data_IF_058951310252
#
_entry.id   IF_058951310252
#
_cell.length_a   1.000
_cell.length_b   1.000
_cell.length_c   1.000
_cell.angle_alpha   90.00
_cell.angle_beta   90.00
_cell.angle_gamma   90.00
#
_symmetry.space_group_name_H-M   'P 1'
#
loop_
_entity.id
_entity.type
_entity.pdbx_description
1 polymer ?
#
# COMPACT_ATOMS: atom_id res chain seq x y z
N UNK A 1 5.42 3.29 14.82
CA UNK A 1 6.88 3.67 14.41
C UNK A 1 7.40 2.47 15.00
N UNK A 2 7.52 1.50 15.81
CA UNK A 2 8.33 0.26 15.84
C UNK A 2 8.72 -0.14 14.84
N UNK A 3 8.50 -0.61 13.47
CA UNK A 3 8.89 -0.86 11.92
C UNK A 3 9.45 -0.04 11.56
N UNK A 4 9.67 1.22 11.82
CA UNK A 4 10.34 1.93 11.03
C UNK A 4 11.70 2.34 12.16
N UNK A 5 11.68 2.03 13.86
CA UNK A 5 12.67 2.38 14.60
C UNK A 5 13.64 0.89 14.41
N UNK A 6 12.63 -0.13 14.01
CA UNK A 6 13.48 -1.70 13.90
C UNK A 6 14.36 -1.65 12.16
N UNK A 7 14.18 -0.60 11.36
CA UNK A 7 15.24 -0.77 10.16
C UNK A 7 16.31 0.24 10.50
N UNK A 8 16.67 1.03 11.71
CA UNK A 8 17.97 1.18 11.80
C UNK A 8 19.03 0.28 11.89
N UNK A 9 20.41 0.54 11.39
CA UNK A 9 21.93 0.48 10.93
C UNK A 9 22.47 2.04 11.81
N UNK A 10 23.91 1.16 11.69
CA UNK A 10 24.96 1.99 11.99
C UNK A 10 25.06 2.94 11.41
N UNK A 11 24.98 3.10 9.97
CA UNK A 11 24.67 4.03 9.07
C UNK A 11 23.69 4.97 9.07
N UNK A 12 22.56 5.17 9.90
CA UNK A 12 21.22 5.50 9.68
C UNK A 12 20.05 4.64 9.45
N UNK A 13 18.84 5.03 8.58
CA UNK A 13 17.84 4.21 8.25
C UNK A 13 18.34 3.03 7.16
N UNK A 14 18.31 1.54 7.44
CA UNK A 14 18.56 1.23 6.35
C UNK A 14 16.98 0.57 5.39
N UNK A 15 17.41 1.21 4.19
CA UNK A 15 16.11 1.43 2.84
C UNK A 15 15.75 -0.36 2.79
N UNK A 16 16.50 -1.42 2.50
CA UNK A 16 16.20 -3.15 2.48
C UNK A 16 15.15 -2.84 3.35
N UNK A 17 15.34 -3.20 4.43
CA UNK A 17 14.62 -3.41 5.53
C UNK A 17 13.65 -2.49 5.86
N UNK A 18 13.70 -1.51 5.45
CA UNK A 18 12.17 -0.76 5.35
C UNK A 18 10.57 -1.22 4.04
N UNK A 19 11.85 -1.75 2.96
CA UNK A 19 10.88 -1.67 1.63
C UNK A 19 10.27 -3.23 2.30
N UNK A 20 10.61 -4.05 3.20
CA UNK A 20 10.11 -5.20 3.61
C UNK A 20 9.54 -5.66 4.78
N UNK A 21 9.36 -3.98 5.52
CA UNK A 21 8.52 -4.04 6.62
C UNK A 21 7.07 -4.72 6.48
N UNK A 22 6.06 -5.57 7.11
CA UNK A 22 4.44 -5.95 6.22
C UNK A 22 3.86 -4.91 6.38
N UNK A 23 3.63 -3.94 7.34
CA UNK A 23 2.45 -2.83 7.77
C UNK A 23 2.60 -1.82 7.21
N UNK A 24 4.21 -1.26 6.78
CA UNK A 24 4.22 -0.50 6.15
C UNK A 24 3.96 -0.39 4.17
N UNK A 25 4.26 -1.83 3.81
CA UNK A 25 3.93 -2.66 2.99
C UNK A 25 2.44 -2.43 2.68
N UNK A 26 1.86 -2.72 4.16
CA UNK A 26 0.02 -2.93 3.41
C UNK A 26 -0.47 -1.50 3.58
N UNK A 27 -0.15 -0.81 4.25
CA UNK A 27 -0.64 0.97 4.01
C UNK A 27 0.35 1.31 2.68
N UNK A 28 1.37 1.35 2.19
CA UNK A 28 1.47 1.80 0.80
C UNK A 28 0.61 0.88 -0.48
N UNK A 29 0.46 -0.36 -0.07
CA UNK A 29 -0.63 -0.90 -1.13
C UNK A 29 -2.12 -0.32 -0.77
N UNK A 30 -2.41 -0.35 -0.02
CA UNK A 30 -3.67 0.91 0.60
C UNK A 30 -4.13 1.75 -0.02
N UNK A 31 -3.03 2.32 0.32
CA UNK A 31 -3.09 3.86 0.00
C UNK A 31 -3.05 3.74 -2.20
N UNK A 32 -2.34 2.81 -2.72
CA UNK A 32 -2.03 2.85 -4.35
C UNK A 32 -3.74 2.51 -4.40
N UNK A 33 -4.25 1.38 -4.11
CA UNK A 33 -5.83 1.03 -3.87
C UNK A 33 -6.32 1.90 -4.09
N UNK A 34 -7.20 3.14 -3.12
CA UNK A 34 -7.86 3.68 -3.36
C UNK A 34 -7.76 4.95 -3.99
N UNK A 35 -6.06 5.38 -4.12
CA UNK A 35 -6.30 6.93 -4.37
C UNK A 35 -4.99 6.38 -6.18
N UNK A 36 -5.18 5.23 -6.49
CA UNK A 36 -4.11 4.90 -8.02
C UNK A 36 -5.70 4.89 -8.83
N UNK A 37 -6.38 5.29 -9.79
CA UNK A 37 -7.12 5.29 -11.04
C UNK A 37 -6.64 5.69 -12.39
N UNK A 38 -6.45 4.41 -12.66
CA UNK A 38 -5.90 4.42 -14.27
C UNK A 38 -6.93 3.75 -15.01
N UNK A 39 -7.09 4.73 -16.19
CA UNK A 39 -7.61 3.83 -17.36
C UNK A 39 -6.59 3.63 -18.16
N UNK A 40 -6.70 2.51 -18.24
CA UNK A 40 -5.38 1.70 -19.10
C UNK A 40 -5.96 1.20 -20.12
N UNK A 41 -5.26 1.70 -21.62
CA UNK A 41 -5.93 1.32 -22.87
C UNK A 41 -4.89 0.13 -23.43
N UNK A 42 -5.66 -0.79 -24.12
CA UNK A 42 -5.33 -1.84 -24.49
C UNK A 42 -5.43 -2.25 -25.63
N UNK A 43 -4.84 -2.87 -26.63
CA UNK A 43 -5.83 -3.44 -27.95
C UNK A 43 -5.58 -5.07 -27.68
N UNK A 44 -6.40 -5.73 -28.28
CA UNK A 44 -6.27 -6.94 -28.74
C UNK A 44 -5.77 -7.47 -30.07
N UNK A 45 -3.93 -7.33 -29.70
CA UNK A 45 -3.10 -8.07 -30.18
C UNK A 45 -3.07 -9.22 -31.20
N UNK A 46 -3.91 -10.14 -30.56
CA UNK A 46 -4.25 -11.67 -30.51
C UNK A 46 -5.54 -11.72 -31.57
N UNK A 47 -5.76 -12.96 -31.30
CA UNK A 47 -7.49 -13.57 -32.45
C UNK A 47 -8.09 -13.24 -31.78
N UNK A 48 -9.72 -13.12 -32.13
CA UNK A 48 -10.58 -12.63 -31.26
C UNK A 48 -11.15 -13.96 -30.37
N UNK A 49 -11.81 -12.51 -29.43
CA UNK A 49 -11.73 -13.98 -27.88
C UNK A 49 -13.26 -13.14 -27.76
N UNK A 50 -14.00 -14.35 -26.88
CA UNK A 50 -15.62 -13.85 -25.99
C UNK A 50 -15.27 -13.96 -24.87
N UNK A 51 -15.82 -12.57 -24.15
CA UNK A 51 -15.83 -12.32 -22.44
C UNK A 51 -17.26 -12.81 -22.39
N UNK A 52 -17.06 -13.22 -20.83
CA UNK A 52 -18.30 -13.89 -20.40
C UNK A 52 -19.82 -14.19 -20.97
N UNK A 53 -20.18 -12.71 -21.01
CA UNK A 53 -21.63 -12.61 -21.48
C UNK A 53 -21.46 -13.00 -22.96
N UNK A 54 -20.33 -13.64 -23.55
CA UNK A 54 -20.92 -13.92 -25.00
C UNK A 54 -20.09 -12.83 -25.87
N UNK A 55 -19.71 -11.42 -25.21
CA UNK A 55 -19.33 -10.79 -25.82
C UNK A 55 -17.86 -10.64 -26.93
N UNK A 56 -17.95 -10.54 -28.26
CA UNK A 56 -16.87 -10.82 -28.80
C UNK A 56 -15.85 -9.49 -28.91
N UNK A 57 -14.57 -9.82 -28.81
CA UNK A 57 -13.78 -8.64 -28.70
C UNK A 57 -12.54 -9.28 -30.06
N UNK A 58 -12.85 -8.43 -31.16
CA UNK A 58 -11.96 -8.55 -32.31
C UNK A 58 -10.89 -7.91 -32.07
N UNK A 59 -9.27 -8.61 -33.28
CA UNK A 59 -8.21 -8.66 -33.22
C UNK A 59 -8.44 -7.23 -33.63
N UNK A 60 -7.05 -6.19 -33.28
CA UNK A 60 -7.24 -4.51 -32.82
C UNK A 60 -7.86 -3.83 -32.78
N UNK A 61 -9.09 -4.37 -31.57
CA UNK A 61 -10.02 -3.64 -30.62
C UNK A 61 -9.64 -2.83 -29.71
N UNK A 62 -9.17 -1.92 -29.23
CA UNK A 62 -9.04 -1.11 -28.23
C UNK A 62 -10.16 -1.62 -26.74
N UNK A 63 -9.63 -1.60 -25.95
CA UNK A 63 -10.32 -1.92 -24.84
C UNK A 63 -9.86 -0.85 -23.57
N UNK A 64 -10.37 -0.48 -22.80
CA UNK A 64 -9.76 0.34 -21.17
C UNK A 64 -10.13 -1.00 -20.46
N UNK A 65 -9.33 -0.31 -19.06
CA UNK A 65 -9.59 -1.05 -17.96
C UNK A 65 -9.12 -0.48 -16.90
N UNK A 66 -10.41 -0.08 -16.44
CA UNK A 66 -10.54 1.11 -15.00
C UNK A 66 -9.70 0.62 -13.94
N UNK A 67 -8.54 0.79 -13.17
CA UNK A 67 -8.22 0.17 -12.12
C UNK A 67 -8.97 0.13 -10.87
N UNK A 68 -9.62 0.98 -10.76
CA UNK A 68 -10.85 1.58 -9.52
C UNK A 68 -12.00 0.52 -9.44
N UNK A 69 -12.36 0.11 -10.75
CA UNK A 69 -13.59 -0.81 -10.71
C UNK A 69 -13.40 -1.65 -9.76
N UNK A 70 -12.24 -2.46 -10.16
CA UNK A 70 -12.27 -4.16 -9.53
C UNK A 70 -11.24 -3.69 -8.02
N UNK A 71 -11.01 -2.69 -7.76
CA UNK A 71 -10.38 -2.44 -6.65
C UNK A 71 -11.35 -2.50 -5.44
N UNK A 72 -12.72 -1.97 -5.81
CA UNK A 72 -13.47 -1.65 -4.76
C UNK A 72 -14.91 -2.74 -5.13
N UNK A 73 -14.72 -3.54 -6.20
CA UNK A 73 -15.54 -4.73 -6.56
C UNK A 73 -15.91 -5.77 -5.37
N UNK A 74 -16.57 -5.80 -4.29
CA UNK A 74 -16.80 -6.72 -3.06
C UNK A 74 -17.10 -7.98 -3.11
N UNK A 75 -17.68 -8.53 -4.35
CA UNK A 75 -18.13 -9.64 -4.17
C UNK A 75 -16.38 -10.36 -4.87
N UNK A 76 -15.87 -9.83 -5.52
CA UNK A 76 -14.11 -10.36 -5.80
C UNK A 76 -13.66 -10.64 -4.81
N UNK A 77 -13.09 -8.91 -3.85
CA UNK A 77 -12.52 -8.81 -3.19
C UNK A 77 -12.97 -10.48 -1.63
N UNK A 78 -14.20 -10.32 -1.58
CA UNK A 78 -15.03 -11.54 -0.83
C UNK A 78 -14.51 -13.11 -0.94
N UNK A 79 -14.50 -13.05 -2.43
CA UNK A 79 -14.23 -14.81 -3.09
C UNK A 79 -12.89 -15.12 -2.83
N UNK A 80 -11.91 -14.03 -2.69
CA UNK A 80 -10.61 -13.94 -2.64
C UNK A 80 -9.80 -14.26 -1.34
N UNK A 81 -10.11 -12.98 -0.62
CA UNK A 81 -9.77 -12.71 0.86
C UNK A 81 -10.97 -12.56 1.35
N UNK A 82 -11.67 -13.12 1.94
CA UNK A 82 -12.81 -12.75 2.91
C UNK A 82 -12.68 -11.52 4.02
N UNK A 83 -11.43 -12.03 4.77
CA UNK A 83 -11.10 -10.67 5.90
C UNK A 83 -10.59 -9.72 5.28
N UNK A 84 -9.89 -9.31 4.18
CA UNK A 84 -10.08 -8.04 3.71
C UNK A 84 -11.64 -7.16 2.97
N UNK A 85 -12.51 -7.29 3.45
CA UNK A 85 -13.77 -6.69 3.54
C UNK A 85 -14.59 -6.26 4.84
N UNK A 86 -13.80 -6.97 5.62
CA UNK A 86 -14.51 -6.83 7.16
C UNK A 86 -14.97 -5.56 7.47
N UNK A 87 -13.98 -4.19 6.80
CA UNK A 87 -14.06 -2.54 6.97
C UNK A 87 -13.81 -2.52 4.88
N UNK A 88 -14.90 -1.63 4.65
CA UNK A 88 -15.93 -1.54 3.54
C UNK A 88 -13.97 -1.00 2.57
N UNK A 89 -14.41 -1.24 1.12
CA UNK A 89 -13.19 -1.63 0.71
C UNK A 89 -13.14 0.39 0.30
N UNK A 90 -14.01 1.32 0.14
CA UNK A 90 -13.96 2.52 0.71
C UNK A 90 -13.39 3.13 1.98
N UNK A 91 -13.03 2.58 2.64
CA UNK A 91 -12.14 3.16 3.98
C UNK A 91 -10.89 2.36 3.75
N UNK A 92 -10.11 3.46 4.34
CA UNK A 92 -8.54 3.05 4.54
C UNK A 92 -8.34 1.99 5.19
N UNK A 93 -7.68 1.06 5.14
CA UNK A 93 -7.36 0.34 6.22
C UNK A 93 -5.84 -0.82 6.18
N UNK A 94 -5.13 -0.19 7.72
CA UNK A 94 -3.73 -0.31 7.19
C UNK A 94 -3.52 -1.99 7.13
N UNK A 95 -4.12 -2.64 7.75
CA UNK A 95 -3.74 -3.77 7.95
C UNK A 95 -4.06 -4.81 6.53
N UNK A 96 -5.11 -4.09 5.59
CA UNK A 96 -5.55 -5.14 4.44
C UNK A 96 -5.18 -5.87 3.49
N UNK A 97 -3.83 -5.67 3.94
CA UNK A 97 -3.01 -6.78 3.51
C UNK A 97 -1.85 -7.65 3.95
N UNK A 98 -1.98 -7.50 5.21
CA UNK A 98 -1.68 -8.82 6.48
C UNK A 98 -2.48 -10.01 6.19
N UNK A 99 -1.62 -11.18 6.11
CA UNK A 99 -2.32 -12.00 6.39
C UNK A 99 -1.12 -13.15 7.52
N UNK A 100 -2.28 -14.19 8.43
CA UNK A 100 -0.91 -14.78 9.31
C UNK A 100 0.38 -15.15 8.73
N UNK A 101 1.38 -15.26 9.34
CA UNK A 101 2.94 -16.02 9.23
C UNK A 101 2.66 -17.05 9.59
N UNK A 102 2.45 -18.62 9.10
CA UNK A 102 2.44 -19.61 9.30
C UNK A 102 3.68 -20.45 9.62
N UNK A 103 5.11 -19.65 9.01
CA UNK A 103 6.14 -19.57 9.38
C UNK A 103 6.61 -19.61 10.91
N UNK A 104 5.61 -18.78 11.64
CA UNK A 104 6.58 -18.66 12.97
C UNK A 104 5.61 -19.32 14.30
N UNK A 105 6.14 -20.32 14.53
CA UNK A 105 6.00 -21.46 15.30
C UNK A 105 5.78 -20.06 17.13
N UNK A 106 4.76 -20.54 17.80
CA UNK A 106 4.42 -20.18 18.82
C UNK A 106 5.60 -21.08 19.70
N UNK A 107 6.34 -20.49 19.75
CA UNK A 107 7.51 -20.55 20.85
C UNK A 107 6.92 -19.94 22.47
N UNK A 108 6.00 -20.99 22.78
CA UNK A 108 5.30 -21.08 24.20
C UNK A 108 6.75 -21.67 24.62
N UNK A 109 8.09 -21.57 25.26
CA UNK A 109 8.17 -21.99 26.62
C UNK A 109 9.35 -21.23 26.99
N UNK A 110 9.47 -20.47 27.84
CA UNK A 110 10.41 -19.92 29.06
C UNK A 110 11.28 -18.44 28.56
N UNK A 111 10.67 -17.50 29.68
CA UNK A 111 11.73 -16.84 30.68
C UNK A 111 11.66 -15.34 29.74
N UNK A 112 10.95 -14.94 30.89
CA UNK A 112 10.94 -13.32 31.14
C UNK A 112 12.59 -12.84 30.77
N UNK A 113 12.62 -12.12 29.54
CA UNK A 113 13.46 -10.99 29.32
C UNK A 113 12.16 -9.66 28.63
N UNK A 114 13.00 -8.84 29.94
CA UNK A 114 11.81 -7.16 29.44
C UNK A 114 12.82 -6.66 28.22
N UNK A 115 11.61 -6.65 27.12
CA UNK A 115 11.67 -5.90 25.92
C UNK A 115 11.52 -6.71 24.59
N UNK A 116 11.02 -7.72 24.90
CA UNK A 116 10.47 -8.57 23.54
C UNK A 116 9.54 -8.69 23.28
N UNK A 117 8.70 -7.87 23.49
CA UNK A 117 7.05 -7.67 22.84
C UNK A 117 7.29 -6.82 21.67
N UNK A 118 8.07 -7.28 20.60
CA UNK A 118 7.71 -6.60 19.22
C UNK A 118 6.67 -7.93 18.73
N UNK A 119 5.95 -7.12 18.46
CA UNK A 119 4.17 -8.10 17.71
C UNK A 119 4.67 -7.93 16.14
N UNK A 120 6.08 -8.14 15.92
CA UNK A 120 5.71 -7.79 14.35
C UNK A 120 6.00 -9.29 13.29
N UNK A 121 5.92 -10.38 14.26
CA UNK A 121 6.19 -11.56 14.02
C UNK A 121 5.39 -12.64 13.74
N UNK A 122 3.82 -12.09 13.94
CA UNK A 122 2.41 -12.68 13.69
C UNK A 122 1.81 -12.84 12.68
N UNK A 123 2.29 -11.51 11.33
CA UNK A 123 1.53 -11.46 10.17
C UNK A 123 2.83 -10.71 9.06
N UNK A 124 2.41 -11.23 7.96
CA UNK A 124 3.25 -11.39 6.42
C UNK A 124 2.39 -10.25 5.55
N UNK A 125 2.87 -9.39 4.75
CA UNK A 125 1.86 -8.60 3.77
C UNK A 125 2.26 -9.87 2.57
N UNK A 126 1.05 -9.71 2.08
CA UNK A 126 0.85 -10.46 0.38
C UNK A 126 -0.29 -10.12 0.05
N UNK A 127 0.01 -10.02 -1.44
CA UNK A 127 -0.78 -10.26 -2.92
C UNK A 127 -1.19 -11.03 -2.79
N UNK A 128 -0.79 -12.30 -2.49
CA UNK A 128 -1.77 -13.46 -3.58
C UNK A 128 -3.17 -13.79 -3.43
N UNK A 129 -3.34 -14.03 -5.00
CA UNK A 129 -4.76 -14.04 -5.19
C UNK A 129 -5.50 -12.73 -5.46
N UNK A 130 -4.97 -11.42 -5.28
CA UNK A 130 -5.25 -10.25 -5.68
C UNK A 130 -4.79 -9.48 -7.12
N UNK A 131 -4.67 -11.05 -7.73
CA UNK A 131 -4.57 -10.30 -9.55
C UNK A 131 -5.70 -9.94 -9.84
N UNK A 132 -5.79 -9.01 -10.83
CA UNK A 132 -6.85 -8.41 -11.17
C UNK A 132 -7.86 -7.53 -10.33
N UNK A 133 -7.27 -7.44 -8.96
CA UNK A 133 -8.30 -6.12 -8.07
C UNK A 133 -7.16 -5.75 -7.84
N UNK A 134 -6.08 -5.48 -7.76
CA UNK A 134 -5.20 -5.07 -7.07
C UNK A 134 -3.89 -4.41 -8.13
N UNK A 135 -4.60 -3.41 -9.06
CA UNK A 135 -3.59 -3.35 -9.93
C UNK A 135 -3.06 -1.50 -10.30
N UNK A 136 -2.67 -0.86 -9.04
CA UNK A 136 -1.82 0.21 -9.38
C UNK A 136 -0.67 0.63 -10.29
N UNK A 137 -0.20 -0.19 -10.54
CA UNK A 137 0.74 -0.49 -11.35
C UNK A 137 0.50 -1.08 -13.12
N UNK A 138 -0.89 -1.40 -13.19
CA UNK A 138 -1.65 -1.84 -14.12
C UNK A 138 -1.14 -3.55 -14.09
N UNK A 139 -0.88 -4.29 -15.11
CA UNK A 139 -0.64 -5.76 -15.28
C UNK A 139 -0.08 -6.32 -16.59
N UNK A 140 0.35 -7.52 -16.20
CA UNK A 140 1.10 -8.46 -17.65
C UNK A 140 2.37 -7.71 -17.85
N UNK A 141 2.48 -8.44 -19.25
CA UNK A 141 4.27 -7.55 -19.56
C UNK A 141 4.10 -6.04 -19.70
N UNK A 142 3.35 -5.39 -19.71
CA UNK A 142 3.03 -3.60 -19.94
C UNK A 142 2.70 -3.08 -18.44
N UNK A 143 2.78 -4.03 -17.46
CA UNK A 143 2.60 -3.20 -16.00
C UNK A 143 4.08 -2.37 -15.53
N UNK A 144 3.53 -1.09 -14.98
CA UNK A 144 4.74 0.10 -14.97
C UNK A 144 6.30 -0.70 -14.50
N UNK A 145 7.17 -0.19 -15.47
CA UNK A 145 8.39 -0.68 -14.92
C UNK A 145 9.30 0.13 -13.82
N UNK A 146 8.43 1.27 -13.28
CA UNK A 146 9.11 2.19 -12.32
C UNK A 146 8.53 2.03 -10.93
N UNK A 147 7.80 0.62 -10.96
CA UNK A 147 6.81 0.40 -9.82
C UNK A 147 7.75 -0.22 -8.70
N UNK A 148 9.04 -0.79 -8.62
CA UNK A 148 10.02 -0.92 -7.67
C UNK A 148 10.96 0.41 -7.09
N UNK A 149 11.22 1.21 -8.17
CA UNK A 149 12.02 2.29 -7.94
C UNK A 149 10.54 3.32 -6.87
N UNK A 150 9.51 3.21 -7.65
CA UNK A 150 8.52 4.36 -7.01
C UNK A 150 8.06 3.86 -5.42
N UNK A 151 7.75 2.44 -4.99
CA UNK A 151 7.93 1.67 -4.20
C UNK A 151 8.91 2.04 -3.04
N UNK A 152 10.36 2.00 -3.56
CA UNK A 152 11.49 2.52 -2.80
C UNK A 152 11.69 3.88 -2.00
N UNK A 153 11.22 5.16 -3.00
CA UNK A 153 11.01 6.38 -3.15
C UNK A 153 9.80 6.56 -2.02
N UNK A 154 8.85 6.09 -2.63
CA UNK A 154 7.61 6.48 -1.47
C UNK A 154 8.06 5.81 -0.08
N UNK A 155 8.43 4.72 0.21
CA UNK A 155 8.62 4.31 1.85
C UNK A 155 9.53 5.15 2.10
N UNK A 156 11.24 5.29 1.71
CA UNK A 156 12.08 5.78 2.07
C UNK A 156 11.54 7.38 2.32
N UNK A 157 10.96 8.24 1.45
CA UNK A 157 10.52 9.54 2.01
C UNK A 157 9.61 9.39 3.24
N UNK A 158 8.32 8.60 3.34
CA UNK A 158 7.26 8.61 4.40
C UNK A 158 8.55 7.96 5.57
N UNK A 159 9.44 7.19 5.51
CA UNK A 159 9.86 7.01 6.75
C UNK A 159 11.18 8.04 7.62
N UNK A 160 11.70 8.88 6.52
CA UNK A 160 12.37 9.63 6.66
C UNK A 160 11.58 11.20 7.38
N UNK A 161 10.76 11.17 6.93
CA UNK A 161 9.54 11.92 7.73
C UNK A 161 8.99 11.95 8.73
N UNK A 162 8.89 10.67 9.09
CA UNK A 162 8.14 9.98 10.21
C UNK A 162 9.35 9.76 11.55
N UNK A 163 10.40 9.48 10.79
CA UNK A 163 11.55 9.08 12.00
C UNK A 163 12.54 10.86 12.45
N UNK A 164 12.08 11.87 11.46
CA UNK A 164 12.56 13.14 11.71
C UNK A 164 11.61 14.00 12.34
N UNK A 165 10.40 14.00 11.99
CA UNK A 165 8.97 14.74 12.14
C UNK A 165 7.95 14.61 13.13
N UNK A 166 7.35 15.40 13.46
CA UNK A 166 5.71 14.95 14.19
C UNK A 166 4.89 15.76 13.27
N UNK A 167 3.85 15.08 12.62
CA UNK A 167 3.18 15.00 11.62
C UNK A 167 1.66 15.54 11.98
N UNK A 168 0.85 16.23 12.46
CA UNK A 168 -0.14 17.11 12.59
C UNK A 168 -1.23 17.42 11.89
N UNK A 169 -2.50 16.89 11.45
CA UNK A 169 -2.94 17.24 10.82
C UNK A 169 -4.02 18.41 11.18
N UNK A 170 -4.35 19.80 10.83
CA UNK A 170 -5.04 20.74 11.44
C UNK A 170 -6.12 20.86 11.08
N UNK A 171 -7.22 21.32 12.27
CA UNK A 171 -8.52 21.37 11.47
C UNK A 171 -9.41 20.26 11.19
N UNK A 172 -9.44 19.18 11.66
CA UNK A 172 -9.74 17.68 11.33
C UNK A 172 -11.10 18.08 10.49
N UNK A 173 -11.97 18.81 11.62
CA UNK A 173 -13.74 18.46 11.63
C UNK A 173 -13.82 19.65 10.46
N UNK A 174 -13.05 20.64 9.95
CA UNK A 174 -12.90 21.90 9.09
C UNK A 174 -12.87 21.42 7.54
N UNK A 175 -11.46 20.43 7.65
CA UNK A 175 -11.17 20.23 6.38
C UNK A 175 -10.96 18.96 6.26
N UNK A 176 -12.05 18.12 5.64
CA UNK A 176 -12.15 16.80 4.94
C UNK A 176 -12.10 16.48 3.02
N UNK A 177 -10.78 16.44 2.88
CA UNK A 177 -10.08 16.54 1.69
C UNK A 177 -10.63 15.10 1.16
N UNK A 178 -11.09 15.13 -0.24
CA UNK A 178 -11.69 13.72 -0.99
C UNK A 178 -10.97 13.66 -2.48
N UNK A 179 -10.66 12.48 -2.87
CA UNK A 179 -9.59 12.44 -3.82
C UNK A 179 -10.72 13.53 -4.64
N UNK A 180 -9.59 14.15 -5.82
CA UNK A 180 -10.09 15.53 -6.85
C UNK A 180 -10.38 14.11 -8.19
N UNK A 181 -11.21 14.73 -8.61
CA UNK A 181 -12.05 13.68 -9.49
C UNK A 181 -11.51 13.60 -10.72
N UNK A 182 -11.21 14.97 -10.86
CA UNK A 182 -10.50 15.96 -11.84
C UNK A 182 -9.42 15.03 -12.52
N UNK A 183 -8.80 14.41 -11.88
CA UNK A 183 -7.49 13.34 -12.16
C UNK A 183 -7.84 12.63 -12.50
N UNK A 184 -9.28 12.06 -12.49
CA UNK A 184 -9.53 10.55 -12.76
C UNK A 184 -9.64 10.59 -14.49
N UNK A 185 -8.99 9.43 -15.38
CA UNK A 185 -8.23 8.15 -15.07
C UNK A 185 -6.79 8.06 -15.36
N UNK A 186 -6.63 9.38 -14.72
CA UNK A 186 -4.98 9.74 -15.00
C UNK A 186 -4.28 9.13 -14.03
N UNK A 187 -4.34 8.67 -12.99
CA UNK A 187 -2.69 8.45 -12.04
C UNK A 187 -3.54 8.13 -10.89
N UNK A 188 -2.75 9.27 -10.08
CA UNK A 188 -2.93 9.44 -8.27
C UNK A 188 -4.18 10.58 -8.22
N UNK A 189 -4.74 9.99 -7.55
CA UNK A 189 -5.83 11.65 -7.57
C UNK A 189 -5.59 11.89 -5.53
N UNK A 190 -5.10 13.31 -6.48
CA UNK A 190 -5.13 14.32 -5.03
C UNK A 190 -5.76 14.87 -4.26
N UNK A 191 -5.69 15.44 -2.91
CA UNK A 191 -6.69 15.96 -2.49
C UNK A 191 -7.39 17.32 -2.94
N UNK A 192 -8.57 17.40 -2.68
CA UNK A 192 -9.51 18.25 -3.96
C UNK A 192 -9.21 19.57 -3.13
N UNK A 193 -8.77 20.00 -2.28
CA UNK A 193 -8.13 20.97 -1.13
C UNK A 193 -6.78 21.13 -0.57
N UNK A 194 -6.25 22.62 0.07
CA UNK A 194 -4.96 22.51 0.51
C UNK A 194 -5.44 21.85 2.00
N UNK A 195 -4.68 20.77 2.33
CA UNK A 195 -4.84 20.17 3.59
C UNK A 195 -3.61 20.87 4.32
N UNK A 196 -4.16 21.46 5.65
CA UNK A 196 -3.43 22.12 6.76
C UNK A 196 -2.90 21.43 7.87
N UNK A 197 -1.29 21.46 7.85
CA UNK A 197 -0.77 20.34 8.60
C UNK A 197 0.13 20.83 9.62
N UNK A 198 0.73 20.87 10.49
CA UNK A 198 1.83 21.02 11.36
C UNK A 198 2.80 19.98 11.50
N UNK A 199 4.22 20.50 11.16
CA UNK A 199 5.16 19.41 11.14
C UNK A 199 6.30 20.57 12.15
N UNK A 200 6.69 19.19 13.13
CA UNK A 200 7.74 19.58 14.55
C UNK A 200 8.67 18.52 14.17
N UNK A 201 9.87 19.19 14.38
CA UNK A 201 10.92 18.35 14.39
C UNK A 201 10.94 17.82 15.32
N UNK A 202 11.41 16.24 15.16
CA UNK A 202 12.05 15.35 16.54
C UNK A 202 12.75 16.14 17.04
N UNK A 203 13.26 16.21 18.62
CA UNK A 203 14.36 16.25 19.10
C UNK A 203 15.75 14.88 18.61
N UNK A 204 16.89 15.75 18.44
CA UNK A 204 17.90 14.23 17.82
C UNK A 204 17.99 13.31 18.83
N UNK A 205 17.82 12.11 18.55
CA UNK A 205 18.88 11.38 19.92
C UNK A 205 20.01 11.84 19.99
N UNK A 206 20.58 11.96 21.19
CA UNK A 206 21.77 12.09 21.83
C UNK A 206 22.35 10.18 21.98
N UNK A 207 23.03 9.86 21.12
CA UNK A 207 23.59 9.27 21.42
C UNK A 207 24.84 9.13 21.87
N UNK A 208 25.07 8.86 23.49
CA UNK A 208 25.98 8.74 24.03
C UNK A 208 27.06 7.78 23.62
N UNK A 209 28.26 8.33 22.45
CA UNK A 209 29.22 7.59 21.97
C UNK A 209 30.46 7.87 22.94
N UNK A 210 30.16 7.63 24.41
CA UNK A 210 30.97 7.48 25.23
C UNK A 210 30.59 6.29 26.48
N UNK A 211 31.19 5.28 26.57
CA UNK A 211 30.99 4.11 27.49
C UNK A 211 31.71 2.46 27.14
#
# INVERSE_FOLDING_TARGET
>A
MDEINSCNGPSGLDPNRLVAQPLLQSCYAETLRLRVTNGMVRQNDSEPFVMGNGYRVPKGEPMVIFTHHPSLNEESWNSTRSSSTDVPLTQFHAERFLVPDDTVEENTSNGNVPGADVEGGKYKFSLDGLAGLWLPYGGGQRMCPGRHFAKAEMLSTLSLLLSQFDLELMDTDKFQPKPDSNWFPTGALPPDCKVPFRMRRRAKATYDIDG
#
